data_IF_523500065511
#
_entry.id   IF_523500065511
#
_cell.length_a   1.000
_cell.length_b   1.000
_cell.length_c   1.000
_cell.angle_alpha   90.00
_cell.angle_beta   90.00
_cell.angle_gamma   90.00
#
_symmetry.space_group_name_H-M   'P 1'
#
loop_
_entity.id
_entity.type
_entity.pdbx_description
1 polymer ?
#
# COMPACT_ATOMS: atom_id res chain seq x y z
N UNK A 1 -1.02 -48.53 23.89
CA UNK A 1 -0.13 -47.21 24.53
C UNK A 1 0.91 -47.74 25.52
N UNK A 2 2.03 -48.81 25.76
CA UNK A 2 3.22 -49.36 25.81
C UNK A 2 3.91 -48.86 24.57
N UNK A 3 3.73 -48.86 23.57
CA UNK A 3 4.87 -48.08 21.91
C UNK A 3 4.88 -46.82 22.65
N UNK A 4 3.91 -46.02 23.02
CA UNK A 4 4.13 -44.27 23.30
C UNK A 4 4.69 -44.07 24.42
N UNK A 5 4.96 -44.41 25.46
CA UNK A 5 5.57 -44.95 26.84
C UNK A 5 7.09 -44.89 26.06
N UNK A 6 7.29 -45.68 25.85
CA UNK A 6 8.70 -45.89 25.35
C UNK A 6 9.23 -45.10 24.70
N UNK A 7 8.81 -44.32 23.65
CA UNK A 7 9.27 -43.40 22.72
C UNK A 7 9.41 -42.03 23.41
N UNK A 8 8.30 -41.56 24.77
CA UNK A 8 8.42 -40.22 25.48
C UNK A 8 9.90 -40.58 26.46
N UNK A 9 9.86 -41.91 26.36
CA UNK A 9 11.28 -42.22 27.36
C UNK A 9 12.64 -42.01 26.55
N UNK A 10 12.61 -42.70 25.78
CA UNK A 10 13.92 -42.46 24.94
C UNK A 10 14.21 -40.58 24.01
N UNK A 11 13.00 -40.21 24.14
CA UNK A 11 13.02 -39.08 23.67
C UNK A 11 13.47 -37.63 24.87
N UNK A 12 12.95 -38.03 26.38
CA UNK A 12 13.04 -37.91 27.77
C UNK A 12 14.88 -38.07 27.79
N UNK A 13 15.13 -39.34 27.83
CA UNK A 13 16.72 -39.57 27.61
C UNK A 13 17.66 -38.87 26.89
N UNK A 14 17.15 -38.55 25.55
CA UNK A 14 18.19 -37.92 24.38
C UNK A 14 17.98 -36.48 24.70
N UNK A 15 16.66 -35.62 25.52
CA UNK A 15 16.99 -34.52 26.05
C UNK A 15 18.12 -34.22 26.90
N UNK A 16 17.82 -34.85 28.28
CA UNK A 16 18.69 -35.48 29.46
C UNK A 16 20.13 -35.48 28.96
N UNK A 17 20.30 -35.95 28.02
CA UNK A 17 22.21 -36.14 27.48
C UNK A 17 22.50 -35.04 26.92
N UNK A 18 21.39 -34.27 26.04
CA UNK A 18 21.59 -33.03 25.21
C UNK A 18 22.25 -31.96 26.16
N UNK A 19 21.34 -31.81 27.18
CA UNK A 19 21.58 -30.72 28.77
C UNK A 19 22.52 -31.31 29.94
N UNK A 20 22.98 -32.60 29.46
CA UNK A 20 24.26 -33.15 30.28
C UNK A 20 25.60 -32.68 29.60
N UNK A 21 25.27 -32.54 27.93
CA UNK A 21 26.31 -32.35 26.85
C UNK A 21 26.85 -30.93 26.81
N UNK A 22 25.26 -29.98 27.19
CA UNK A 22 25.20 -28.31 27.40
C UNK A 22 25.87 -28.51 28.67
N UNK A 23 25.40 -28.73 29.85
CA UNK A 23 26.07 -28.12 30.95
C UNK A 23 27.30 -28.45 31.23
N UNK A 24 28.21 -29.69 30.58
CA UNK A 24 29.43 -29.73 30.52
C UNK A 24 30.27 -28.51 29.62
N UNK A 25 29.49 -28.27 28.42
CA UNK A 25 30.27 -27.42 27.81
C UNK A 25 30.17 -25.70 28.18
N UNK A 26 29.23 -25.79 28.90
CA UNK A 26 29.35 -24.27 29.53
C UNK A 26 30.48 -24.11 31.01
N UNK A 27 31.05 -25.64 31.32
CA UNK A 27 31.52 -25.56 32.62
C UNK A 27 33.31 -25.21 31.82
N UNK A 28 33.79 -25.42 30.41
CA UNK A 28 34.80 -24.90 30.16
C UNK A 28 35.18 -23.52 29.92
N UNK A 29 34.37 -22.79 30.15
CA UNK A 29 34.64 -21.09 30.34
C UNK A 29 35.23 -21.27 32.04
N UNK A 30 36.19 -21.68 32.26
CA UNK A 30 37.01 -21.51 33.42
C UNK A 30 37.04 -20.04 32.91
N UNK A 31 36.16 -19.14 33.38
CA UNK A 31 36.74 -17.21 33.26
C UNK A 31 38.08 -17.72 34.79
N UNK A 32 38.68 -18.03 34.23
CA UNK A 32 39.94 -17.81 35.03
C UNK A 32 40.25 -16.23 35.28
N UNK A 33 39.46 -16.33 37.15
CA UNK A 33 39.70 -15.26 37.38
C UNK A 33 41.09 -14.72 37.61
N UNK A 34 41.82 -13.72 36.76
CA UNK A 34 43.14 -13.52 36.65
C UNK A 34 43.25 -12.75 38.68
N UNK A 35 44.01 -13.08 38.95
CA UNK A 35 44.08 -12.64 39.82
C UNK A 35 44.40 -10.67 40.28
N UNK A 36 43.67 -9.74 40.45
CA UNK A 36 43.24 -8.35 40.68
C UNK A 36 45.31 -8.07 41.28
N UNK A 37 45.56 -8.64 41.76
CA UNK A 37 47.01 -8.35 42.02
C UNK A 37 48.08 -8.25 40.56
N UNK A 38 48.21 -8.24 39.51
CA UNK A 38 48.68 -8.29 38.34
C UNK A 38 48.56 -7.15 37.38
N UNK A 39 47.40 -6.28 37.50
CA UNK A 39 46.77 -5.10 37.19
C UNK A 39 46.71 -3.89 38.17
N UNK A 40 47.90 -3.14 37.34
CA UNK A 40 47.82 -1.99 38.48
C UNK A 40 47.54 -0.85 37.54
N UNK A 41 46.84 -0.03 37.97
CA UNK A 41 45.80 0.83 37.39
C UNK A 41 46.37 2.32 36.97
N UNK A 42 46.04 3.06 36.84
CA UNK A 42 46.97 4.33 36.32
C UNK A 42 46.22 5.42 35.74
N UNK A 43 45.22 6.19 36.18
CA UNK A 43 44.60 7.28 35.45
C UNK A 43 45.79 8.16 34.83
N UNK A 44 45.94 8.61 33.46
CA UNK A 44 46.30 9.77 32.86
C UNK A 44 44.87 10.77 32.42
N UNK A 45 44.98 11.99 32.29
CA UNK A 45 44.13 12.74 32.32
C UNK A 45 42.73 12.76 31.23
N UNK A 46 42.73 11.55 30.70
CA UNK A 46 42.04 11.26 29.39
C UNK A 46 42.17 9.77 29.13
N UNK A 47 42.90 9.03 29.84
CA UNK A 47 43.28 7.37 29.51
C UNK A 47 43.41 6.63 30.62
N UNK A 48 42.83 5.99 30.57
CA UNK A 48 43.17 4.54 31.83
C UNK A 48 44.16 3.80 31.48
N UNK A 49 45.41 3.37 32.16
CA UNK A 49 46.84 3.02 31.92
C UNK A 49 46.82 1.66 33.06
N UNK A 50 46.47 0.51 32.53
CA UNK A 50 46.70 -0.41 33.01
C UNK A 50 48.04 -1.32 32.68
N UNK A 51 48.85 -1.50 33.99
CA UNK A 51 49.83 -2.14 33.47
C UNK A 51 49.47 -3.77 33.50
N UNK A 52 50.08 -4.93 32.95
CA UNK A 52 49.52 -6.14 33.21
C UNK A 52 50.81 -6.99 33.08
N UNK A 53 50.75 -7.67 34.43
CA UNK A 53 52.47 -8.45 34.51
C UNK A 53 51.83 -10.17 34.50
N UNK A 54 52.32 -10.46 33.43
CA UNK A 54 52.32 -12.02 32.45
C UNK A 54 53.66 -12.89 33.21
N UNK A 55 53.43 -14.33 33.68
CA UNK A 55 54.08 -15.14 33.71
C UNK A 55 54.38 -15.69 32.96
N UNK A 56 53.32 -16.12 31.53
CA UNK A 56 53.78 -17.14 30.57
C UNK A 56 53.30 -15.71 29.41
N UNK A 57 53.81 -15.99 28.26
CA UNK A 57 53.43 -15.12 26.90
C UNK A 57 52.23 -15.77 26.55
N UNK A 58 51.96 -16.68 26.43
CA UNK A 58 50.48 -17.57 26.26
C UNK A 58 49.15 -16.59 26.94
N UNK A 59 49.43 -16.59 28.06
CA UNK A 59 48.59 -15.83 29.01
C UNK A 59 47.60 -14.44 28.39
N UNK A 60 48.41 -13.74 27.42
CA UNK A 60 48.20 -12.47 27.37
C UNK A 60 46.91 -12.48 26.17
N UNK A 61 46.40 -13.67 25.41
CA UNK A 61 45.08 -14.21 24.59
C UNK A 61 44.01 -13.87 25.86
N UNK A 62 44.26 -14.28 26.90
CA UNK A 62 42.99 -14.41 28.15
C UNK A 62 42.78 -12.61 28.27
N UNK A 63 43.85 -11.81 28.26
CA UNK A 63 43.91 -10.30 28.51
C UNK A 63 43.29 -9.30 26.87
N UNK A 64 43.45 -9.94 26.65
CA UNK A 64 43.52 -9.50 25.15
C UNK A 64 41.17 -9.73 24.35
N UNK A 65 41.16 -11.11 24.59
CA UNK A 65 39.81 -11.53 24.48
C UNK A 65 38.90 -10.69 25.78
N UNK A 66 39.45 -10.42 26.98
CA UNK A 66 38.36 -10.05 28.17
C UNK A 66 38.83 -8.54 27.96
N UNK A 67 39.27 -7.93 27.46
CA UNK A 67 39.16 -6.66 26.99
C UNK A 67 38.99 -6.09 25.63
N UNK A 68 38.52 -7.06 25.12
CA UNK A 68 37.72 -6.91 23.47
C UNK A 68 38.88 -6.25 22.85
N UNK A 69 40.11 -6.35 22.71
CA UNK A 69 40.88 -5.35 22.07
C UNK A 69 41.78 -6.56 21.08
N UNK A 70 41.13 -7.55 20.67
CA UNK A 70 41.95 -8.50 20.20
C UNK A 70 42.29 -8.72 18.66
N UNK A 71 40.83 -7.94 17.98
CA UNK A 71 41.19 -7.54 16.76
C UNK A 71 42.56 -6.84 16.46
N UNK A 72 43.03 -6.08 17.38
CA UNK A 72 44.47 -4.89 16.82
C UNK A 72 45.31 -6.13 17.47
N UNK A 73 45.10 -6.82 17.81
CA UNK A 73 46.26 -7.65 18.07
C UNK A 73 46.87 -8.64 17.60
N UNK A 74 45.64 -9.25 16.12
CA UNK A 74 45.79 -10.45 15.30
C UNK A 74 47.32 -9.84 13.90
N UNK A 75 47.80 -8.74 14.37
CA UNK A 75 48.45 -8.17 13.39
C UNK A 75 50.19 -7.83 14.59
N UNK A 76 50.19 -8.14 16.03
CA UNK A 76 51.26 -8.01 16.56
C UNK A 76 52.11 -8.83 16.41
N UNK A 77 53.24 -7.99 16.39
CA UNK A 77 54.88 -8.96 15.83
C UNK A 77 55.43 -9.14 17.07
N UNK A 78 55.25 -10.08 18.24
CA UNK A 78 56.01 -10.34 19.46
C UNK A 78 57.15 -10.50 19.63
N UNK A 79 58.14 -10.28 18.24
CA UNK A 79 59.00 -10.71 18.56
C UNK A 79 60.45 -9.39 19.00
N UNK A 80 59.69 -8.41 19.11
CA UNK A 80 60.27 -7.04 19.85
C UNK A 80 59.12 -6.31 20.41
N UNK A 81 59.19 -5.35 21.60
CA UNK A 81 58.49 -4.70 22.38
C UNK A 81 58.03 -3.82 21.15
N UNK A 82 56.80 -3.66 21.10
CA UNK A 82 55.54 -3.02 19.78
C UNK A 82 54.67 -2.94 20.81
N UNK A 83 53.97 -1.39 19.89
CA UNK A 83 52.77 -1.33 19.95
C UNK A 83 51.70 -1.01 18.86
N UNK A 84 50.67 -1.14 19.14
CA UNK A 84 49.21 -1.40 17.86
C UNK A 84 49.20 0.30 17.32
N UNK A 85 48.61 0.09 16.26
CA UNK A 85 48.88 1.55 15.22
C UNK A 85 47.26 1.91 15.57
N UNK A 86 46.34 1.84 14.74
CA UNK A 86 45.03 2.19 14.30
C UNK A 86 44.63 0.63 15.00
N UNK A 87 43.35 1.17 15.65
CA UNK A 87 42.50 -0.26 15.74
C UNK A 87 41.64 -0.37 14.39
N UNK A 88 42.29 -1.74 13.77
CA UNK A 88 41.81 -1.62 12.70
C UNK A 88 42.66 -3.20 12.16
N UNK A 89 41.63 -4.20 11.88
CA UNK A 89 42.52 -5.44 11.71
C UNK A 89 43.69 -5.23 10.71
N UNK A 90 45.00 -5.90 10.48
CA UNK A 90 45.82 -5.64 9.80
C UNK A 90 46.79 -4.68 9.92
N UNK A 91 46.65 -3.88 11.00
CA UNK A 91 47.51 -2.58 10.58
C UNK A 91 48.88 -2.85 11.63
N UNK A 92 49.30 -2.03 11.80
CA UNK A 92 51.25 -2.11 10.85
C UNK A 92 51.31 -2.01 12.69
N UNK A 93 52.02 -2.96 13.28
CA UNK A 93 52.83 -3.24 14.76
C UNK A 93 54.10 -2.16 14.63
N UNK A 94 54.21 -1.04 15.40
CA UNK A 94 55.26 0.02 15.60
C UNK A 94 56.26 -0.56 16.79
N UNK A 95 57.54 -0.40 16.94
CA UNK A 95 58.82 -0.48 17.51
C UNK A 95 58.53 -0.04 18.87
N UNK A 96 59.09 0.23 19.97
CA UNK A 96 58.97 0.91 20.93
C UNK A 96 60.19 1.40 21.10
N UNK A 97 60.76 2.52 21.33
CA UNK A 97 62.14 3.10 21.52
C UNK A 97 62.60 2.89 22.94
N UNK A 98 63.71 2.17 23.18
CA UNK A 98 64.55 1.77 24.67
C UNK A 98 63.59 1.35 25.45
N UNK A 99 63.58 0.36 25.05
CA UNK A 99 62.28 -0.24 26.09
C UNK A 99 62.41 -0.81 26.86
N UNK A 100 62.13 -0.19 28.23
CA UNK A 100 62.05 -0.25 29.90
C UNK A 100 62.10 -2.03 30.35
N UNK A 101 63.17 -1.96 31.45
CA UNK A 101 63.00 -3.38 32.07
C UNK A 101 63.01 -3.05 33.43
N UNK A 102 61.67 -3.47 34.24
CA UNK A 102 61.11 -3.15 35.35
C UNK A 102 61.55 -4.34 36.41
N UNK A 103 61.99 -4.27 37.76
CA UNK A 103 62.28 -5.13 39.00
C UNK A 103 61.06 -4.77 39.46
N UNK A 104 60.25 -5.86 39.88
CA UNK A 104 59.27 -5.74 41.06
C UNK A 104 59.44 -6.87 41.70
N UNK A 105 59.30 -6.59 43.09
CA UNK A 105 59.83 -7.67 43.99
C UNK A 105 60.42 -8.68 43.95
N UNK A 106 62.09 -8.19 43.58
CA UNK A 106 63.16 -8.99 43.15
C UNK A 106 63.25 -9.50 41.72
N UNK A 107 62.08 -9.42 41.14
CA UNK A 107 62.08 -10.34 39.40
C UNK A 107 61.90 -8.99 38.71
N UNK A 108 62.60 -9.38 37.54
CA UNK A 108 62.53 -8.56 36.66
C UNK A 108 61.28 -9.12 35.32
N UNK A 109 60.78 -7.80 35.07
CA UNK A 109 60.14 -8.00 33.42
C UNK A 109 60.71 -6.93 32.48
N UNK A 110 60.11 -7.91 31.13
CA UNK A 110 60.64 -7.13 30.17
C UNK A 110 58.89 -6.73 29.65
N UNK A 111 59.22 -5.18 28.83
CA UNK A 111 58.17 -5.02 27.99
C UNK A 111 57.86 -6.13 26.99
N UNK A 112 56.77 -6.51 26.82
CA UNK A 112 56.35 -7.10 25.71
C UNK A 112 55.56 -6.55 24.64
N UNK A 113 54.58 -5.89 25.00
CA UNK A 113 54.00 -4.66 24.01
C UNK A 113 53.01 -4.04 24.71
N UNK A 114 52.42 -2.89 23.95
CA UNK A 114 51.16 -2.24 24.33
C UNK A 114 50.47 -2.22 23.04
N UNK A 115 48.63 -2.37 23.80
CA UNK A 115 47.74 -2.15 23.23
C UNK A 115 46.66 -1.15 23.55
N UNK A 116 46.45 -0.42 22.94
CA UNK A 116 45.10 0.34 22.90
C UNK A 116 43.87 -0.17 21.93
N UNK A 117 42.88 0.35 22.94
CA UNK A 117 41.49 -0.17 22.89
C UNK A 117 40.76 0.72 21.59
N UNK A 118 40.80 1.23 21.11
CA UNK A 118 40.63 2.40 20.01
C UNK A 118 42.00 3.63 19.97
N UNK A 119 41.76 4.11 18.73
CA UNK A 119 42.44 5.46 18.72
C UNK A 119 43.17 5.44 16.76
N UNK A 120 43.40 6.41 16.78
CA UNK A 120 44.46 6.58 15.35
C UNK A 120 46.07 7.21 15.72
N UNK A 121 47.08 6.56 15.41
CA UNK A 121 47.98 6.48 15.87
C UNK A 121 48.83 6.79 14.17
N UNK A 122 49.31 8.40 13.94
CA UNK A 122 49.62 8.44 12.74
C UNK A 122 51.24 7.70 12.12
N UNK A 123 51.37 7.21 11.15
CA UNK A 123 52.37 6.25 10.66
C UNK A 123 53.84 6.74 10.11
N UNK A 124 53.71 7.84 10.92
CA UNK A 124 55.36 8.65 10.37
C UNK A 124 56.10 7.64 11.50
N UNK A 125 57.94 7.64 10.82
CA UNK A 125 58.74 6.81 11.06
C UNK A 125 58.99 7.19 12.65
N UNK A 126 58.70 7.83 13.02
CA UNK A 126 58.62 7.85 14.93
C UNK A 126 58.67 6.64 15.96
N UNK A 127 59.76 5.98 16.40
CA UNK A 127 60.15 5.15 17.19
C UNK A 127 59.20 5.85 18.84
N UNK A 128 58.23 5.62 19.20
CA UNK A 128 57.72 5.98 20.63
C UNK A 128 58.41 5.84 21.90
N UNK A 129 58.85 6.20 22.74
CA UNK A 129 58.82 5.72 23.83
C UNK A 129 57.86 5.20 24.94
N UNK A 130 58.03 4.44 25.95
CA UNK A 130 56.74 4.21 26.59
C UNK A 130 56.06 5.60 27.54
N UNK A 131 57.17 6.59 27.53
CA UNK A 131 55.93 7.48 28.47
C UNK A 131 55.86 8.54 27.26
N UNK A 132 56.12 8.80 25.87
CA UNK A 132 55.54 9.24 24.95
C UNK A 132 54.17 9.19 25.04
N UNK A 133 54.03 7.58 24.62
CA UNK A 133 52.68 6.33 24.53
C UNK A 133 52.23 6.53 25.88
N UNK A 134 52.09 6.77 27.06
CA UNK A 134 51.76 7.41 28.17
C UNK A 134 50.69 8.41 27.86
N UNK A 135 51.02 9.47 27.16
CA UNK A 135 51.18 10.91 27.26
C UNK A 135 49.90 11.03 25.90
N UNK A 136 49.98 9.76 25.12
CA UNK A 136 49.40 9.99 23.44
C UNK A 136 47.84 9.41 23.56
N UNK A 137 46.74 9.66 24.03
CA UNK A 137 45.50 8.96 24.15
C UNK A 137 44.73 8.79 22.70
N UNK A 138 45.31 9.91 22.27
CA UNK A 138 44.49 9.86 20.37
C UNK A 138 43.24 8.58 20.02
N UNK A 139 42.21 9.65 21.27
CA UNK A 139 41.16 8.86 20.83
C UNK A 139 40.72 7.29 21.57
N UNK A 140 42.07 6.93 22.24
CA UNK A 140 42.06 5.25 23.17
C UNK A 140 41.42 6.02 24.38
N UNK A 141 40.72 4.89 25.10
CA UNK A 141 39.86 5.32 25.93
C UNK A 141 41.06 4.23 27.43
N UNK A 142 41.27 3.06 27.23
CA UNK A 142 42.38 2.81 27.70
C UNK A 142 43.46 2.28 27.14
N UNK A 143 44.78 1.77 27.65
CA UNK A 143 46.26 1.56 27.62
C UNK A 143 46.14 0.19 28.02
N UNK A 144 47.12 -0.92 27.44
CA UNK A 144 46.98 -1.93 28.45
C UNK A 144 48.98 -2.13 27.69
N UNK A 145 49.62 -2.42 28.98
CA UNK A 145 50.73 -2.58 28.84
C UNK A 145 51.20 -3.65 29.55
N UNK A 146 51.69 -4.27 28.59
CA UNK A 146 52.21 -5.51 28.67
C UNK A 146 53.51 -6.29 28.96
N UNK A 147 53.77 -6.60 30.56
CA UNK A 147 54.91 -6.83 30.85
C UNK A 147 55.38 -8.55 31.21
N UNK A 148 56.35 -8.90 30.47
CA UNK A 148 56.80 -10.49 30.53
C UNK A 148 57.70 -10.79 31.64
N UNK A 149 57.28 -11.83 32.49
CA UNK A 149 58.86 -11.97 33.47
C UNK A 149 59.51 -12.60 33.03
N UNK A 150 60.83 -12.34 33.08
CA UNK A 150 62.38 -12.45 32.54
C UNK A 150 62.79 -13.97 33.25
N UNK A 151 62.99 -14.92 32.37
CA UNK A 151 63.08 -16.31 32.70
C UNK A 151 64.33 -16.24 32.15
N UNK A 152 65.79 -16.60 32.99
CA UNK A 152 66.95 -16.70 33.22
C UNK A 152 67.28 -18.12 31.73
N UNK A 153 67.85 -17.70 30.79
CA UNK A 153 67.71 -18.54 29.35
C UNK A 153 68.46 -19.96 29.25
N UNK A 154 68.05 -20.62 29.40
CA UNK A 154 68.93 -21.74 28.42
C UNK A 154 67.95 -21.94 27.03
N UNK A 155 68.97 -22.37 25.87
CA UNK A 155 68.70 -22.33 24.86
C UNK A 155 68.04 -23.06 24.23
N UNK A 156 67.10 -23.89 25.03
CA UNK A 156 65.83 -24.90 24.03
C UNK A 156 64.69 -23.98 23.93
N UNK A 157 64.63 -23.41 24.35
CA UNK A 157 63.35 -22.03 24.39
C UNK A 157 63.01 -21.80 22.77
N UNK A 158 63.95 -21.22 21.83
CA UNK A 158 63.59 -20.65 20.38
C UNK A 158 62.49 -21.56 19.48
N UNK A 159 62.70 -23.02 19.51
CA UNK A 159 61.61 -23.79 19.12
C UNK A 159 60.20 -23.67 20.17
N UNK A 160 60.04 -23.44 21.30
CA UNK A 160 58.65 -23.17 22.19
C UNK A 160 58.37 -21.63 21.68
N UNK A 161 58.75 -20.59 21.55
CA UNK A 161 59.02 -19.63 21.11
C UNK A 161 57.67 -19.07 19.95
N UNK A 162 58.33 -20.28 18.98
CA UNK A 162 57.01 -19.79 17.58
C UNK A 162 55.88 -20.72 17.78
N UNK A 163 55.79 -21.63 18.36
CA UNK A 163 55.05 -22.36 18.94
C UNK A 163 53.56 -21.75 19.73
N UNK A 164 54.48 -21.01 20.62
CA UNK A 164 53.46 -20.49 21.57
C UNK A 164 52.86 -19.03 21.06
N UNK A 165 53.91 -18.35 20.17
CA UNK A 165 53.12 -17.11 18.94
C UNK A 165 52.14 -17.48 18.43
N UNK A 166 52.23 -19.10 17.23
CA UNK A 166 51.09 -19.71 16.60
C UNK A 166 49.68 -19.76 17.78
N UNK A 167 49.55 -20.62 18.45
CA UNK A 167 48.95 -20.50 19.89
C UNK A 167 48.25 -19.56 19.78
N UNK A 168 48.94 -18.43 20.50
CA UNK A 168 47.95 -16.80 20.68
C UNK A 168 47.35 -16.73 19.56
N UNK A 169 47.94 -16.28 18.45
CA UNK A 169 47.36 -15.82 16.96
C UNK A 169 46.20 -16.92 16.93
N UNK A 170 46.44 -18.07 16.63
CA UNK A 170 45.15 -19.17 16.68
C UNK A 170 43.86 -18.58 17.28
N UNK A 171 44.01 -18.46 18.63
CA UNK A 171 42.92 -18.79 19.73
C UNK A 171 42.55 -17.42 19.61
N UNK A 172 43.33 -16.02 19.02
CA UNK A 172 42.17 -14.75 18.64
C UNK A 172 41.88 -14.80 17.51
N UNK A 173 42.24 -15.28 16.29
CA UNK A 173 41.74 -15.47 15.38
C UNK A 173 39.92 -16.27 15.44
N UNK A 174 40.27 -17.47 16.09
CA UNK A 174 38.96 -18.18 16.64
C UNK A 174 37.97 -16.82 17.32
N UNK A 175 38.04 -16.49 18.27
CA UNK A 175 37.52 -15.36 18.45
C UNK A 175 36.76 -14.46 18.01
N UNK A 176 38.09 -13.36 16.90
CA UNK A 176 37.18 -12.90 15.99
C UNK A 176 36.44 -13.57 14.82
N UNK A 177 36.32 -14.68 14.11
CA UNK A 177 35.48 -15.24 13.50
C UNK A 177 34.45 -15.60 14.52
N UNK A 178 34.17 -16.21 15.66
CA UNK A 178 33.19 -15.99 15.99
C UNK A 178 32.01 -14.50 16.47
N UNK A 179 33.24 -13.61 16.57
CA UNK A 179 32.26 -12.39 16.46
C UNK A 179 31.55 -12.13 14.92
N UNK A 180 32.57 -12.41 14.08
CA UNK A 180 31.57 -12.37 12.90
C UNK A 180 30.65 -13.06 12.69
N UNK A 181 30.45 -14.19 13.17
CA UNK A 181 29.54 -15.34 12.77
C UNK A 181 28.37 -14.66 13.91
N UNK A 182 28.56 -14.03 14.76
CA UNK A 182 27.40 -13.59 15.64
C UNK A 182 26.87 -12.76 15.31
N UNK A 183 27.69 -11.51 14.16
CA UNK A 183 27.30 -10.54 13.48
C UNK A 183 26.37 -10.85 12.16
N UNK A 184 26.69 -11.66 11.61
CA UNK A 184 26.01 -12.21 10.08
C UNK A 184 24.79 -12.76 10.70
N UNK A 185 25.17 -13.88 11.79
CA UNK A 185 23.18 -14.26 12.49
C UNK A 185 22.36 -13.49 12.66
N UNK A 186 23.30 -12.61 13.32
CA UNK A 186 21.64 -11.62 13.41
C UNK A 186 21.76 -10.19 12.52
N UNK A 187 22.56 -10.39 11.20
CA UNK A 187 22.12 -9.71 9.98
C UNK A 187 21.20 -10.73 9.29
N UNK A 188 21.27 -11.93 9.56
CA UNK A 188 20.70 -12.92 9.02
C UNK A 188 19.08 -12.82 9.47
N UNK A 189 19.16 -13.06 10.76
CA UNK A 189 18.00 -12.80 11.62
C UNK A 189 17.03 -11.63 11.09
N UNK A 190 17.53 -10.38 11.06
CA UNK A 190 17.15 -9.18 10.55
C UNK A 190 16.34 -9.16 9.44
N UNK A 191 17.17 -9.58 8.27
CA UNK A 191 16.47 -10.46 6.87
C UNK A 191 15.43 -11.37 6.85
N UNK A 192 15.32 -12.46 8.00
CA UNK A 192 14.24 -13.15 7.77
C UNK A 192 13.13 -12.39 8.26
N UNK A 193 13.30 -11.35 9.29
CA UNK A 193 12.10 -10.63 9.62
C UNK A 193 11.02 -10.00 8.73
N UNK A 194 12.21 -9.10 7.84
CA UNK A 194 11.54 -8.61 7.05
C UNK A 194 11.65 -8.93 5.73
N UNK A 195 11.98 -10.22 5.31
CA UNK A 195 10.94 -11.19 4.13
C UNK A 195 9.66 -11.06 4.84
N UNK A 196 9.97 -11.77 6.18
CA UNK A 196 8.10 -11.87 6.75
C UNK A 196 7.35 -11.21 6.98
N UNK A 197 7.97 -9.91 6.86
CA UNK A 197 7.07 -8.66 6.95
C UNK A 197 6.61 -8.22 5.31
N UNK A 198 7.16 -8.42 4.76
CA UNK A 198 7.38 -8.54 2.89
C UNK A 198 5.93 -9.36 2.62
N UNK A 199 6.44 -10.29 2.76
CA UNK A 199 5.57 -11.86 2.53
C UNK A 199 3.89 -11.29 3.15
N UNK A 200 3.80 -10.98 4.08
CA UNK A 200 2.80 -10.58 4.65
C UNK A 200 1.82 -9.37 3.64
N UNK A 201 2.58 -8.45 3.73
CA UNK A 201 2.07 -7.09 2.94
C UNK A 201 2.02 -7.66 1.65
N UNK A 202 2.46 -8.24 0.86
CA UNK A 202 1.93 -8.51 -0.31
C UNK A 202 0.95 -9.57 -0.47
N UNK A 203 0.56 -10.40 0.21
CA UNK A 203 -0.87 -11.34 0.79
C UNK A 203 -1.84 -10.52 0.95
N UNK A 204 -1.63 -9.68 1.89
CA UNK A 204 -2.77 -8.36 2.00
C UNK A 204 -2.89 -7.14 0.72
N UNK A 205 -2.06 -7.15 0.31
CA UNK A 205 -2.09 -6.48 -1.27
C UNK A 205 -2.96 -7.44 -2.77
N UNK A 206 -2.52 -8.72 -2.26
CA UNK A 206 -3.48 -9.52 -3.35
C UNK A 206 -4.74 -9.72 -2.93
N UNK A 207 -4.67 -9.64 -1.50
CA UNK A 207 -6.76 -9.68 -1.10
C UNK A 207 -7.19 -8.85 -1.57
N UNK A 208 -6.82 -7.66 -1.18
CA UNK A 208 -7.15 -6.66 -2.08
C UNK A 208 -7.86 -6.18 -3.40
N UNK A 209 -6.84 -6.81 -4.14
CA UNK A 209 -6.89 -6.70 -5.79
C UNK A 209 -8.10 -8.00 -5.91
N UNK A 210 -8.45 -8.83 -5.18
CA UNK A 210 -9.34 -9.69 -5.26
C UNK A 210 -10.92 -9.65 -5.13
N UNK A 211 -10.91 -8.55 -3.73
CA UNK A 211 -11.87 -8.27 -3.12
C UNK A 211 -12.27 -7.10 -4.68
N UNK A 212 -11.53 -6.12 -4.93
CA UNK A 212 -11.74 -5.20 -5.82
C UNK A 212 -12.35 -5.68 -7.09
N UNK A 213 -11.69 -7.26 -7.74
CA UNK A 213 -12.41 -8.11 -9.22
C UNK A 213 -13.72 -8.04 -8.91
N UNK A 214 -13.70 -9.04 -7.57
CA UNK A 214 -15.30 -9.48 -7.14
C UNK A 214 -16.49 -8.32 -7.44
N UNK A 215 -16.22 -7.31 -6.56
CA UNK A 215 -16.69 -6.12 -6.76
C UNK A 215 -17.20 -5.49 -7.52
N UNK A 216 -16.32 -5.19 -9.04
CA UNK A 216 -16.44 -4.69 -10.11
C UNK A 216 -17.17 -5.77 -10.96
N UNK A 217 -17.07 -6.96 -10.45
CA UNK A 217 -17.76 -7.89 -11.57
C UNK A 217 -19.27 -8.02 -11.58
N UNK A 218 -19.75 -7.81 -10.21
CA UNK A 218 -21.08 -7.68 -9.18
C UNK A 218 -21.62 -6.08 -9.77
N UNK A 219 -20.85 -4.99 -10.11
CA UNK A 219 -21.13 -3.77 -10.39
C UNK A 219 -21.35 -4.34 -12.13
N UNK A 220 -20.83 -4.86 -12.97
CA UNK A 220 -21.06 -4.94 -14.32
C UNK A 220 -22.06 -5.71 -14.28
N UNK A 221 -22.79 -7.01 -14.03
CA UNK A 221 -23.27 -7.18 -14.17
C UNK A 221 -24.85 -6.39 -13.77
N UNK A 222 -24.67 -5.48 -12.36
CA UNK A 222 -25.78 -4.71 -12.13
C UNK A 222 -26.02 -4.12 -13.06
N UNK A 223 -25.12 -3.44 -14.10
CA UNK A 223 -25.20 -2.50 -15.15
C UNK A 223 -25.78 -3.17 -16.19
N UNK A 224 -25.38 -4.21 -16.65
CA UNK A 224 -26.06 -4.84 -17.56
C UNK A 224 -27.29 -5.59 -17.23
N UNK A 225 -27.79 -5.88 -16.48
CA UNK A 225 -29.19 -5.94 -16.29
C UNK A 225 -29.75 -4.86 -16.07
N UNK A 226 -29.91 -3.45 -15.66
CA UNK A 226 -30.51 -2.24 -15.80
C UNK A 226 -30.30 -1.84 -17.40
N UNK A 227 -29.12 -2.59 -18.03
CA UNK A 227 -29.10 -1.42 -19.41
C UNK A 227 -30.29 -2.35 -20.09
N UNK A 228 -30.29 -3.92 -19.86
CA UNK A 228 -31.27 -4.49 -20.43
C UNK A 228 -32.88 -4.07 -20.20
N UNK A 229 -32.93 -3.86 -18.55
CA UNK A 229 -34.16 -3.09 -18.22
C UNK A 229 -34.47 -2.00 -19.03
N UNK A 230 -33.86 -0.98 -19.03
CA UNK A 230 -34.10 0.04 -19.72
C UNK A 230 -34.50 0.28 -21.13
N UNK A 231 -33.69 -0.91 -21.87
CA UNK A 231 -33.97 -1.44 -23.34
C UNK A 231 -35.45 -1.71 -23.55
N UNK A 232 -35.94 -2.77 -22.71
CA UNK A 232 -37.16 -3.16 -22.42
C UNK A 232 -38.25 -2.35 -22.22
N UNK A 233 -38.26 -1.24 -21.49
CA UNK A 233 -39.32 -0.11 -21.33
C UNK A 233 -39.15 1.07 -22.46
N UNK A 234 -37.57 1.04 -22.98
CA UNK A 234 -37.80 2.04 -24.39
C UNK A 234 -38.39 1.33 -25.53
N UNK A 235 -38.26 -0.30 -25.61
CA UNK A 235 -39.23 -1.03 -26.83
C UNK A 235 -41.30 -0.72 -26.30
N UNK A 236 -41.52 -1.17 -25.04
CA UNK A 236 -42.60 -1.02 -24.70
C UNK A 236 -43.08 0.48 -24.99
N UNK A 237 -42.02 1.55 -24.66
CA UNK A 237 -42.94 2.93 -24.97
C UNK A 237 -43.04 3.07 -26.55
N UNK A 238 -41.70 2.52 -27.30
CA UNK A 238 -42.04 2.85 -28.93
C UNK A 238 -43.25 2.06 -29.32
N UNK A 239 -43.52 0.86 -28.50
CA UNK A 239 -44.99 0.40 -29.17
C UNK A 239 -45.83 0.97 -28.70
N UNK A 240 -46.15 1.65 -27.67
CA UNK A 240 -47.37 2.68 -27.69
C UNK A 240 -47.51 3.80 -28.18
N UNK A 241 -46.78 5.17 -28.35
CA UNK A 241 -46.68 5.97 -29.06
C UNK A 241 -46.93 5.65 -30.53
N UNK A 242 -46.39 3.80 -31.12
CA UNK A 242 -47.21 3.79 -32.53
C UNK A 242 -48.24 3.52 -32.51
N UNK A 243 -49.11 2.97 -30.77
CA UNK A 243 -50.45 2.60 -31.06
C UNK A 243 -50.82 4.08 -31.14
N UNK A 244 -50.71 4.89 -30.04
CA UNK A 244 -51.05 6.25 -30.35
C UNK A 244 -51.18 6.95 -31.19
N UNK A 245 -50.10 6.61 -32.58
CA UNK A 245 -49.59 7.26 -33.36
C UNK A 245 -50.87 6.94 -34.64
N UNK A 246 -51.69 5.55 -34.35
CA UNK A 246 -52.63 4.76 -35.15
C UNK A 246 -53.84 5.77 -34.92
N UNK A 247 -54.16 5.60 -33.60
CA UNK A 247 -55.55 6.02 -32.81
C UNK A 247 -55.57 7.45 -33.52
N UNK A 248 -54.67 8.28 -33.37
CA UNK A 248 -55.05 9.93 -33.65
C UNK A 248 -54.92 9.45 -34.83
N UNK A 249 -54.57 8.78 -35.98
CA UNK A 249 -54.85 8.66 -37.60
C UNK A 249 -56.40 8.67 -37.61
N UNK A 250 -56.69 7.21 -37.05
CA UNK A 250 -58.40 7.15 -36.89
C UNK A 250 -59.03 8.00 -36.90
N UNK A 251 -58.83 9.03 -35.60
CA UNK A 251 -59.96 9.86 -35.14
C UNK A 251 -59.53 11.34 -36.15
N UNK A 252 -58.58 11.45 -36.82
CA UNK A 252 -58.28 12.28 -37.86
C UNK A 252 -58.91 11.89 -39.05
N UNK A 253 -59.11 10.27 -39.28
CA UNK A 253 -60.03 10.04 -40.71
C UNK A 253 -61.52 10.04 -40.22
N UNK A 254 -62.34 9.99 -38.94
CA UNK A 254 -63.42 10.28 -38.67
C UNK A 254 -64.03 11.25 -38.86
N UNK A 255 -63.19 12.45 -38.18
CA UNK A 255 -63.65 13.97 -38.40
C UNK A 255 -63.51 14.28 -39.51
N UNK A 256 -62.93 14.17 -40.31
CA UNK A 256 -62.62 14.60 -41.76
C UNK A 256 -64.29 14.07 -42.57
N UNK A 257 -64.29 12.75 -42.33
CA UNK A 257 -65.47 12.30 -42.71
C UNK A 257 -66.69 13.15 -41.96
N UNK A 258 -66.84 13.35 -40.87
CA UNK A 258 -67.68 13.98 -40.47
C UNK A 258 -68.08 15.44 -40.62
N UNK A 259 -66.50 16.38 -40.63
CA UNK A 259 -66.93 17.53 -41.74
C UNK A 259 -67.56 17.46 -43.15
N UNK A 260 -67.03 16.38 -43.66
CA UNK A 260 -67.55 16.42 -45.05
C UNK A 260 -69.23 15.78 -44.89
N UNK A 261 -70.22 15.06 -44.15
CA UNK A 261 -70.91 15.04 -44.02
C UNK A 261 -71.78 16.42 -43.38
N UNK A 262 -70.95 17.36 -42.50
CA UNK A 262 -71.55 18.37 -42.44
C UNK A 262 -71.73 19.57 -43.42
N UNK A 263 -70.44 19.67 -43.88
CA UNK A 263 -70.61 20.33 -45.43
C UNK A 263 -71.64 20.19 -46.50
N UNK A 264 -72.10 18.65 -46.62
CA UNK A 264 -73.45 18.02 -47.33
C UNK A 264 -74.21 18.79 -46.93
N UNK A 265 -74.34 18.54 -45.65
CA UNK A 265 -75.97 19.21 -44.94
C UNK A 265 -76.12 20.72 -45.57
N UNK A 266 -75.15 21.34 -45.29
CA UNK A 266 -75.31 22.45 -45.12
C UNK A 266 -75.10 23.20 -46.85
N UNK A 267 -74.94 22.65 -47.35
CA UNK A 267 -75.02 22.31 -49.20
C UNK A 267 -76.25 22.42 -48.90
N UNK A 268 -77.24 21.13 -48.44
CA UNK A 268 -78.39 20.94 -48.62
C UNK A 268 -79.73 22.14 -47.77
N UNK A 269 -79.35 22.53 -46.85
CA UNK A 269 -80.21 23.73 -46.11
C UNK A 269 -79.94 25.02 -47.35
N UNK A 270 -78.44 24.97 -47.79
CA UNK A 270 -78.90 26.48 -48.69
C UNK A 270 -79.94 26.38 -49.84
N UNK A 271 -79.95 25.23 -50.44
CA UNK A 271 -80.51 24.38 -51.26
C UNK A 271 -81.88 24.36 -51.11
N UNK A 272 -82.18 24.13 -49.69
CA UNK A 272 -83.63 24.08 -49.47
C UNK A 272 -84.18 26.06 -49.12
N UNK A 273 -83.41 26.53 -48.27
CA UNK A 273 -83.46 28.10 -48.34
C UNK A 273 -84.04 28.67 -49.66
N UNK A 274 -83.15 27.94 -51.04
CA UNK A 274 -83.24 28.76 -52.18
C UNK A 274 -85.37 28.72 -52.91
N UNK A 275 -85.26 26.99 -52.48
CA UNK A 275 -86.71 26.92 -52.81
C UNK A 275 -87.90 27.56 -52.14
N UNK A 276 -87.38 27.45 -50.72
CA UNK A 276 -88.46 28.31 -49.85
C UNK A 276 -88.61 29.98 -50.37
N UNK A 277 -87.24 30.47 -50.93
CA UNK A 277 -87.82 31.43 -51.33
C UNK A 277 -87.80 31.76 -52.70
N UNK A 278 -88.11 30.79 -53.30
CA UNK A 278 -89.13 30.88 -55.27
C UNK A 278 -90.50 30.43 -54.47
N UNK A 279 -90.62 29.49 -53.77
CA UNK A 279 -92.23 29.37 -53.11
C UNK A 279 -92.83 30.56 -52.69
N UNK A 280 -92.06 31.10 -51.67
CA UNK A 280 -92.38 32.68 -51.58
C UNK A 280 -93.05 33.39 -52.12
N UNK A 281 -92.04 33.24 -52.96
CA UNK A 281 -92.61 34.77 -54.49
C UNK A 281 -93.36 34.61 -55.18
N UNK A 282 -93.84 32.73 -55.59
CA UNK A 282 -94.76 32.45 -56.43
C UNK A 282 -96.00 32.88 -55.36
N UNK A 283 -96.06 32.45 -53.98
CA UNK A 283 -96.85 32.32 -53.25
C UNK A 283 -97.68 34.23 -53.28
N UNK A 284 -96.88 34.94 -52.68
CA UNK A 284 -97.09 36.23 -53.36
C UNK A 284 -97.49 36.76 -54.72
N UNK A 285 -97.10 36.42 -55.95
CA UNK A 285 -97.76 36.83 -56.89
C UNK A 285 -99.31 35.81 -57.14
N UNK A 286 -99.23 34.63 -56.55
CA UNK A 286 -100.61 33.75 -56.28
C UNK A 286 -101.72 34.73 -55.28
N UNK A 287 -101.42 35.41 -54.83
CA UNK A 287 -102.05 36.70 -53.45
C UNK A 287 -102.42 38.02 -54.52
N UNK A 288 -101.33 38.41 -55.06
CA UNK A 288 -101.90 39.38 -56.10
C UNK A 288 -102.84 39.16 -57.20
N UNK A 289 -102.64 37.78 -57.94
CA UNK A 289 -103.72 37.39 -59.09
C UNK A 289 -105.17 37.33 -58.29
N UNK A 290 -104.98 36.23 -56.91
CA UNK A 290 -106.62 36.24 -56.50
C UNK A 290 -107.01 37.55 -55.95
N UNK A 291 -106.17 38.83 -55.52
CA UNK A 291 -107.02 40.46 -55.46
C UNK A 291 -107.53 40.53 -57.07
N UNK A 292 -106.88 40.43 -57.50
CA UNK A 292 -107.01 40.50 -59.37
C UNK A 292 -108.64 39.62 -59.63
N UNK A 293 -108.50 38.75 -59.69
CA UNK A 293 -109.45 37.68 -59.60
C UNK A 293 -111.00 38.10 -58.90
N UNK A 294 -110.88 38.91 -57.64
CA UNK A 294 -111.64 39.52 -56.92
C UNK A 294 -112.34 40.57 -57.20
N UNK A 295 -111.64 41.60 -57.24
CA UNK A 295 -112.03 42.88 -58.04
C UNK A 295 -112.84 42.46 -59.66
N UNK A 296 -112.59 41.70 -60.26
CA UNK A 296 -112.84 41.21 -61.85
C UNK A 296 -114.02 40.71 -61.15
N UNK A 297 -114.42 39.79 -60.30
CA UNK A 297 -115.63 39.11 -60.08
C UNK A 297 -116.74 40.21 -59.76
N UNK A 298 -116.18 41.22 -58.34
CA UNK A 298 -116.92 42.10 -58.01
C UNK A 298 -117.59 42.98 -59.07
N UNK A 299 -116.83 43.68 -60.55
CA UNK A 299 -116.87 44.31 -61.25
C UNK A 299 -118.16 43.32 -62.10
N UNK A 300 -117.90 42.16 -62.24
CA UNK A 300 -118.69 41.94 -62.99
C UNK A 300 -120.14 41.80 -62.56
N UNK A 301 -120.42 40.98 -60.98
CA UNK A 301 -121.32 41.41 -60.40
C UNK A 301 -122.01 42.85 -60.53
N UNK A 302 -121.39 43.56 -60.37
CA UNK A 302 -121.75 44.98 -60.20
C UNK A 302 -122.55 45.34 -61.81
N UNK A 303 -121.39 44.55 -63.17
CA UNK A 303 -122.42 45.30 -64.47
C UNK A 303 -123.81 44.12 -64.22
N UNK A 304 -123.41 42.94 -64.07
CA UNK A 304 -124.83 41.98 -63.96
C UNK A 304 -125.96 42.74 -63.59
N UNK A 305 -125.97 43.22 -61.90
CA UNK A 305 -126.99 44.02 -61.62
C UNK A 305 -127.67 45.28 -62.32
N UNK A 306 -126.09 45.59 -62.99
CA UNK A 306 -126.91 47.15 -63.64
C UNK A 306 -127.58 46.77 -65.01
N UNK A 307 -126.73 45.84 -65.65
CA UNK A 307 -127.92 45.21 -66.29
C UNK A 307 -129.05 44.14 -65.97
N UNK A 308 -129.27 43.98 -65.20
CA UNK A 308 -130.76 43.47 -64.81
C UNK A 308 -131.50 44.60 -63.85
N UNK A 309 -130.97 45.30 -63.95
CA UNK A 309 -131.61 47.32 -63.58
C UNK A 309 -132.33 47.40 -64.35
N UNK A 310 -131.40 47.69 -65.58
CA UNK A 310 -131.93 48.32 -66.95
C UNK A 310 -132.94 47.38 -67.61
N UNK A 311 -132.66 45.84 -67.96
CA UNK A 311 -133.82 45.18 -68.20
C UNK A 311 -135.25 45.37 -67.01
N UNK A 312 -135.37 45.31 -66.15
CA UNK A 312 -136.01 45.14 -65.01
C UNK A 312 -137.15 47.06 -65.53
N UNK A 313 -136.13 47.81 -65.64
CA UNK A 313 -136.42 49.09 -66.22
C UNK A 313 -137.26 49.41 -67.88
N UNK A 314 -136.80 48.46 -68.96
CA UNK A 314 -137.23 48.60 -69.90
C UNK A 314 -138.47 47.10 -70.21
N UNK A 315 -138.35 46.52 -69.29
CA UNK A 315 -139.31 45.90 -69.20
C UNK A 315 -140.86 45.93 -68.89
N UNK A 316 -140.63 47.00 -67.40
CA UNK A 316 -141.85 47.87 -66.95
C UNK A 316 -141.86 48.95 -67.79
N UNK A 317 -141.33 49.37 -68.89
CA UNK A 317 -141.24 50.83 -69.67
C UNK A 317 -142.51 49.68 -70.59
N UNK A 318 -142.13 49.04 -71.31
CA UNK A 318 -142.86 47.70 -72.73
C UNK A 318 -143.93 47.12 -72.10
N UNK A 319 -144.12 46.85 -70.75
CA UNK A 319 -145.53 45.89 -70.34
C UNK A 319 -146.02 46.31 -69.14
N UNK A 320 -145.82 47.77 -68.71
CA UNK A 320 -146.99 48.51 -67.73
C UNK A 320 -147.06 49.51 -68.35
#
# INVERSE_FOLDING_TARGET
MVKLKKIIKTINMGLLVVFLLLIVNININSLIAIPNNKIMTQKNENMKISNIYLEKEEDISNYLIRFNCYECFSSLVLEYPCYNGENIRYDLSWIIQNPPLIKLNSTNYKLMCIVFDKGIREKKDFVFSLEDLKNMSNGASNMYIFWLKELGIKNEVKKDMQNIKQIIFNRLEIEFQKNIIVEMDNKINLLKEEQKNFQSKFLVKQLEILQLQVEKKFLENNLKSKTQELLNTQKATETEITHLRKEIQNIQIQLDIKNQENSNKNQKIEELKKQLNLLKTEIEKIKEEKIKYQVMKKSLEQKQNTYSGIFSLLYNKMFE
#
